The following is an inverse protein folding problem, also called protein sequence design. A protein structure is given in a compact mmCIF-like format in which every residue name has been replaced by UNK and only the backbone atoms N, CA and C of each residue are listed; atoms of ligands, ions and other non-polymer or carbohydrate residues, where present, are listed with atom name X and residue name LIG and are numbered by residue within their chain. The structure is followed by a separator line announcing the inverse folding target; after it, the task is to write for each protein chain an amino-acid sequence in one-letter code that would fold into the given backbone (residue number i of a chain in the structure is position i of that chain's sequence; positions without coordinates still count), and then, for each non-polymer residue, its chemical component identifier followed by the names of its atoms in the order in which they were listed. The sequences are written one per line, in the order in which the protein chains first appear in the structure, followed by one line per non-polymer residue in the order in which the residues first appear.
data_IF_780634824713
#
_entry.id   IF_780634824713
#
_cell.length_a   1.000
_cell.length_b   1.000
_cell.length_c   1.000
_cell.angle_alpha   90.00
_cell.angle_beta   90.00
_cell.angle_gamma   90.00
#
_symmetry.space_group_name_H-M   'P 1'
#
loop_
_entity.id
_entity.type
_entity.pdbx_description
1 polymer ?
#
# COMPACT_ATOMS: atom_id res chain seq x y z
N UNK A 1 -6.92 -17.80 0.24
CA UNK A 1 -6.45 -16.03 -0.26
C UNK A 1 -6.24 -15.40 1.13
N UNK A 2 -7.90 -14.83 1.47
CA UNK A 2 -7.72 -13.93 2.73
C UNK A 2 -7.57 -14.47 4.05
N UNK A 3 -8.01 -15.99 4.10
CA UNK A 3 -7.51 -16.58 5.10
C UNK A 3 -6.19 -17.48 5.25
N UNK A 4 -5.27 -17.40 3.73
CA UNK A 4 -3.97 -17.66 3.86
C UNK A 4 -3.06 -16.53 4.41
N UNK A 5 -3.89 -15.34 3.79
CA UNK A 5 -3.01 -14.10 4.82
C UNK A 5 -3.04 -13.59 5.91
N UNK A 6 -3.87 -13.94 6.74
CA UNK A 6 -4.74 -13.88 8.04
C UNK A 6 -5.26 -12.64 8.01
N UNK A 7 -6.30 -12.48 6.90
CA UNK A 7 -7.04 -10.96 6.95
C UNK A 7 -7.56 -10.27 7.59
N UNK A 8 -8.07 -10.98 8.91
CA UNK A 8 -9.05 -10.22 9.95
C UNK A 8 -7.66 -9.83 10.94
N UNK A 9 -7.02 -10.61 10.83
CA UNK A 9 -5.21 -9.94 11.30
C UNK A 9 -4.83 -8.62 10.80
N UNK A 10 -5.16 -8.38 9.57
CA UNK A 10 -4.74 -7.03 9.03
C UNK A 10 -5.58 -5.78 9.31
N UNK A 11 -7.04 -6.33 9.08
CA UNK A 11 -8.07 -5.59 9.11
C UNK A 11 -7.91 -5.08 11.00
N UNK A 12 -7.16 -6.06 11.88
CA UNK A 12 -7.57 -5.10 13.48
C UNK A 12 -6.23 -4.44 13.90
N UNK A 13 -5.07 -4.42 12.81
CA UNK A 13 -3.89 -4.02 12.67
C UNK A 13 -3.93 -2.44 13.01
N UNK A 14 -3.51 -1.30 13.68
CA UNK A 14 -4.12 -0.17 14.08
C UNK A 14 -2.46 0.64 13.13
N UNK A 15 -1.84 0.82 13.63
CA UNK A 15 -0.42 1.10 12.77
C UNK A 15 0.86 -0.09 12.07
N UNK A 16 0.70 0.66 11.01
CA UNK A 16 2.14 -0.23 10.10
C UNK A 16 2.75 0.78 9.85
N UNK A 17 4.36 0.64 9.28
CA UNK A 17 4.99 0.99 8.88
C UNK A 17 6.10 0.46 8.08
N UNK A 18 6.86 1.18 7.01
CA UNK A 18 7.18 0.21 6.25
C UNK A 18 8.14 1.71 4.81
N UNK A 19 8.98 0.56 4.42
CA UNK A 19 10.01 1.30 3.91
C UNK A 19 9.92 0.96 2.16
N UNK A 20 9.42 1.08 1.15
CA UNK A 20 9.63 0.79 -0.16
C UNK A 20 10.38 1.35 -1.14
N UNK A 21 11.53 0.16 -1.14
CA UNK A 21 12.82 -0.18 -1.96
C UNK A 21 13.68 0.93 -1.82
N UNK A 22 13.74 1.71 -0.26
CA UNK A 22 14.64 2.76 -0.16
C UNK A 22 14.37 4.07 -0.64
N UNK A 23 13.42 4.05 -1.39
CA UNK A 23 12.78 5.45 -2.23
C UNK A 23 11.92 5.96 -1.31
N UNK A 24 10.65 5.26 -0.57
CA UNK A 24 9.38 5.82 0.06
C UNK A 24 9.04 5.28 1.74
N UNK A 25 8.88 6.35 2.45
CA UNK A 25 8.99 5.91 3.96
C UNK A 25 7.88 6.14 4.23
N UNK A 26 6.62 5.26 5.34
CA UNK A 26 5.71 5.25 5.81
C UNK A 26 5.12 4.89 6.84
N UNK A 27 4.12 5.87 7.59
CA UNK A 27 3.49 5.77 8.77
C UNK A 27 2.21 5.32 8.76
N UNK A 28 1.47 4.44 8.90
CA UNK A 28 0.09 4.29 8.74
C UNK A 28 -0.71 4.12 10.18
N UNK A 29 -1.55 5.37 10.19
CA UNK A 29 -2.58 4.82 11.43
C UNK A 29 -4.08 4.34 10.42
N UNK A 30 -4.06 3.25 10.37
CA UNK A 30 -5.36 2.44 10.12
C UNK A 30 -6.78 3.22 10.13
N UNK A 31 -7.08 3.23 11.31
CA UNK A 31 -8.02 3.20 12.11
C UNK A 31 -8.47 4.94 11.84
N UNK A 32 -7.49 5.99 11.82
CA UNK A 32 -7.53 7.10 11.85
C UNK A 32 -7.64 7.97 9.94
N UNK A 33 -7.14 6.83 9.17
CA UNK A 33 -6.88 6.47 7.94
C UNK A 33 -5.90 8.24 7.41
N UNK A 34 -4.70 8.08 8.67
CA UNK A 34 -3.87 9.11 8.48
C UNK A 34 -2.59 8.47 7.82
N UNK A 35 -1.45 9.14 6.96
CA UNK A 35 -0.32 8.72 6.59
C UNK A 35 0.63 9.44 6.78
N UNK A 36 1.82 9.33 7.21
CA UNK A 36 2.94 10.27 6.99
C UNK A 36 3.86 9.37 6.06
N UNK A 37 4.24 10.00 4.74
CA UNK A 37 4.62 9.74 3.71
C UNK A 37 5.86 10.56 3.72
N UNK A 38 7.52 10.09 3.30
CA UNK A 38 8.29 10.37 3.39
C UNK A 38 9.32 10.26 1.96
N UNK A 39 9.93 10.95 0.98
CA UNK A 39 10.31 11.04 -0.30
C UNK A 39 11.39 12.09 -0.30
N UNK A 40 12.51 11.85 -0.73
CA UNK A 40 13.78 12.83 -1.24
C UNK A 40 14.07 13.28 0.32
N UNK A 41 13.93 14.71 0.45
CA UNK A 41 13.71 15.95 1.48
C UNK A 41 12.46 15.89 2.12
N UNK A 42 10.97 15.43 1.44
CA UNK A 42 9.71 16.17 1.76
C UNK A 42 9.16 15.09 2.77
N UNK A 43 8.59 15.43 3.70
CA UNK A 43 7.77 14.94 5.04
C UNK A 43 6.40 15.28 4.45
N UNK A 44 5.24 14.59 4.13
CA UNK A 44 4.14 15.09 3.80
C UNK A 44 3.01 13.92 5.51
N UNK A 45 2.39 14.98 5.94
CA UNK A 45 1.27 14.11 6.73
C UNK A 45 -0.12 14.73 5.58
N UNK A 46 -0.61 13.00 5.81
CA UNK A 46 -2.13 13.47 4.98
C UNK A 46 -2.99 12.72 5.36
N UNK A 47 -4.79 13.06 5.62
CA UNK A 47 -5.65 12.49 5.58
C UNK A 47 -6.32 12.04 4.55
N UNK A 48 -6.09 10.12 4.41
CA UNK A 48 -6.52 9.88 3.29
C UNK A 48 -8.23 9.84 3.09
N UNK A 49 -8.67 9.67 4.06
CA UNK A 49 -10.35 10.00 3.63
C UNK A 49 -10.78 11.53 3.10
N UNK A 50 -9.82 12.88 3.02
CA UNK A 50 -10.19 14.26 2.87
C UNK A 50 -9.65 14.03 1.87
N UNK A 51 -8.42 13.71 1.16
CA UNK A 51 -7.47 13.81 0.44
C UNK A 51 -6.48 15.27 0.39
N UNK A 52 -6.54 15.63 2.11
CA UNK A 52 -5.98 16.61 2.51
C UNK A 52 -4.36 16.47 3.12
N UNK A 53 -3.92 17.48 3.22
CA UNK A 53 -2.10 17.09 4.47
C UNK A 53 -1.36 18.27 4.33
N UNK A 54 -0.28 18.45 4.85
CA UNK A 54 0.19 19.16 5.09
C UNK A 54 1.80 18.91 4.57
N UNK A 55 3.09 19.38 3.82
CA UNK A 55 4.51 18.95 3.60
C UNK A 55 5.09 19.59 4.09
N UNK A 56 6.22 19.05 4.39
CA UNK A 56 7.28 19.94 5.15
C UNK A 56 8.66 19.53 4.16
N UNK A 57 9.34 20.36 3.41
CA UNK A 57 11.01 20.10 2.76
C UNK A 57 11.92 21.08 3.59
N UNK A 58 12.75 19.58 4.01
CA UNK A 58 13.78 19.89 4.87
C UNK A 58 13.15 20.08 6.15
N UNK A 59 12.06 19.52 6.88
CA UNK A 59 11.40 20.21 8.47
C UNK A 59 10.96 22.19 8.30
N UNK A 60 10.83 22.75 6.87
CA UNK A 60 10.16 23.31 6.55
C UNK A 60 8.64 23.47 5.61
N UNK A 61 7.79 23.61 6.38
CA UNK A 61 6.53 23.93 6.04
C UNK A 61 6.05 24.43 4.89
N UNK A 62 5.49 24.06 3.80
CA UNK A 62 4.72 24.34 2.74
C UNK A 62 3.87 25.33 2.35
N UNK A 63 4.03 26.65 3.13
CA UNK A 63 2.99 27.64 3.61
C UNK A 63 2.10 27.96 1.89
N UNK A 64 2.73 27.60 0.93
CA UNK A 64 2.07 28.12 -0.55
C UNK A 64 0.75 27.05 -0.58
N UNK A 65 -0.32 27.32 -0.79
CA UNK A 65 -1.37 26.74 -1.00
C UNK A 65 -1.38 25.76 -1.96
N UNK A 66 -0.84 26.41 -3.42
CA UNK A 66 -0.79 25.33 -4.45
C UNK A 66 0.36 24.92 -4.29
N UNK A 67 1.44 24.95 -4.46
CA UNK A 67 2.02 23.56 -4.01
C UNK A 67 2.57 22.85 -2.85
N UNK A 68 1.91 23.09 -1.69
CA UNK A 68 1.52 22.09 -0.56
C UNK A 68 0.30 21.35 -1.62
N UNK A 69 -0.43 21.68 -2.23
CA UNK A 69 -1.40 20.69 -2.55
C UNK A 69 -1.52 19.84 -4.05
N UNK A 70 -0.07 20.20 -4.42
CA UNK A 70 0.64 19.37 -5.36
C UNK A 70 0.99 18.44 -4.79
N UNK A 71 2.07 18.63 -3.83
CA UNK A 71 2.40 17.71 -2.96
C UNK A 71 2.24 16.97 -1.96
N UNK A 72 0.96 17.23 -1.45
CA UNK A 72 -0.41 16.06 -1.13
C UNK A 72 -0.71 15.14 -2.04
N UNK A 73 -1.11 15.40 -2.94
CA UNK A 73 -1.37 15.00 -4.01
C UNK A 73 -0.63 14.05 -4.47
N UNK A 74 0.56 14.66 -4.85
CA UNK A 74 2.23 13.01 -4.66
C UNK A 74 2.35 12.21 -3.82
N UNK A 75 2.23 13.18 -2.51
CA UNK A 75 1.85 12.20 -1.29
C UNK A 75 1.10 10.82 -1.23
N UNK A 76 -0.27 11.07 -1.82
CA UNK A 76 -1.32 10.25 -1.54
C UNK A 76 -1.08 9.08 -3.25
N UNK A 77 -0.62 9.85 -4.20
CA UNK A 77 -0.48 9.04 -5.03
C UNK A 77 1.15 8.15 -5.06
N UNK A 78 1.87 8.54 -4.12
CA UNK A 78 2.72 7.24 -3.40
C UNK A 78 2.55 6.36 -2.24
N UNK A 79 1.20 6.65 -1.79
CA UNK A 79 0.88 6.37 -0.35
C UNK A 79 -0.21 5.12 -1.58
N UNK A 80 -0.82 5.53 -2.28
CA UNK A 80 -1.93 4.70 -3.34
C UNK A 80 -1.17 3.40 -3.66
N UNK A 81 0.19 3.48 -4.61
CA UNK A 81 0.78 2.82 -5.29
C UNK A 81 1.42 2.15 -4.57
N UNK A 82 2.30 2.68 -3.90
CA UNK A 82 3.49 1.52 -2.66
C UNK A 82 2.59 0.75 -1.33
N UNK A 83 1.30 0.71 -1.21
CA UNK A 83 0.63 0.76 -0.40
C UNK A 83 -0.20 -0.73 -1.01
N UNK A 84 -0.07 -0.42 -2.51
CA UNK A 84 -1.10 -1.90 -2.78
C UNK A 84 0.28 -2.94 -3.24
N UNK A 85 1.70 -2.52 -3.52
CA UNK A 85 2.53 -3.39 -3.57
C UNK A 85 2.88 -3.86 -2.18
N UNK A 86 2.59 -3.47 -0.96
CA UNK A 86 2.54 -3.52 0.77
C UNK A 86 1.62 -5.10 0.36
N UNK A 87 0.56 -5.09 0.35
CA UNK A 87 -0.90 -5.70 0.93
C UNK A 87 -1.89 -5.42 -0.68
N UNK A 88 -1.68 -6.13 -1.64
CA UNK A 88 -2.76 -5.71 -2.52
C UNK A 88 -4.13 -6.97 -2.27
N UNK A 89 -3.67 -8.35 -1.70
CA UNK A 89 -4.76 -9.27 -1.42
C UNK A 89 -5.42 -9.02 -0.75
N UNK A 90 -5.38 -7.63 0.95
CA UNK A 90 -6.58 -7.70 1.54
C UNK A 90 -7.39 -6.44 0.94
N UNK A 91 -6.71 -5.70 0.01
CA UNK A 91 -7.43 -5.04 -1.05
C UNK A 91 -8.32 -5.38 -2.12
N UNK A 92 -8.69 -6.39 -1.68
CA UNK A 92 -9.51 -7.67 -3.07
C UNK A 92 -10.62 -7.24 -2.70
N UNK A 93 -11.24 -6.75 -1.24
CA UNK A 93 -12.52 -6.65 -1.17
C UNK A 93 -13.15 -5.01 -0.52
N UNK A 94 -11.65 -4.13 -1.19
CA UNK A 94 -11.98 -2.69 -1.23
C UNK A 94 -13.53 -2.41 -1.93
N UNK A 95 -14.15 -0.91 -1.21
CA UNK A 95 -15.36 -0.46 -2.62
C UNK A 95 -15.05 -0.15 -3.69
N UNK A 96 -15.21 0.03 -4.74
CA UNK A 96 -14.91 -0.04 -6.50
C UNK A 96 -14.27 -1.34 -6.86
N UNK A 97 -14.36 -2.67 -5.83
CA UNK A 97 -13.12 -3.85 -6.78
C UNK A 97 -14.60 -5.17 -7.56
N UNK A 98 -14.31 -5.46 -8.45
CA UNK A 98 -15.22 -6.62 -8.93
C UNK A 98 -14.30 -7.55 -8.84
N UNK A 99 -14.59 -8.82 -8.70
CA UNK A 99 -14.06 -10.06 -8.61
C UNK A 99 -14.60 -10.92 -9.22
N UNK A 100 -13.73 -11.83 -10.11
CA UNK A 100 -14.34 -12.86 -10.99
C UNK A 100 -12.90 -14.34 -10.99
N UNK A 101 -13.94 -15.41 -10.96
CA UNK A 101 -13.32 -16.60 -11.47
C UNK A 101 -13.36 -16.93 -13.11
N UNK A 102 -11.63 -16.75 -13.07
CA UNK A 102 -11.92 -17.08 -14.66
C UNK A 102 -10.81 -18.16 -15.20
N UNK A 103 -11.14 -19.28 -15.99
CA UNK A 103 -10.59 -20.00 -16.70
C UNK A 103 -9.07 -19.49 -17.23
N UNK A 104 -8.01 -19.62 -17.34
CA UNK A 104 -6.83 -19.09 -17.92
C UNK A 104 -5.58 -20.36 -17.93
N UNK A 105 -5.30 -20.58 -19.12
CA UNK A 105 -4.43 -22.00 -19.72
C UNK A 105 -4.69 -22.90 -18.53
N UNK A 106 -5.73 -22.95 -18.64
CA UNK A 106 -6.27 -24.33 -17.86
C UNK A 106 -6.49 -24.48 -16.64
N UNK A 107 -6.15 -23.20 -16.09
CA UNK A 107 -6.34 -23.24 -14.66
C UNK A 107 -6.93 -21.88 -13.70
N UNK A 108 -7.72 -22.10 -12.81
CA UNK A 108 -8.39 -21.63 -12.33
C UNK A 108 -7.73 -20.50 -11.80
N UNK A 109 -7.93 -19.29 -11.82
CA UNK A 109 -7.71 -17.78 -11.39
C UNK A 109 -8.40 -16.76 -11.04
N UNK A 110 -8.08 -15.72 -10.36
CA UNK A 110 -8.86 -14.89 -9.19
C UNK A 110 -7.87 -13.44 -10.15
N UNK A 111 -9.59 -13.10 -10.88
CA UNK A 111 -9.37 -12.29 -11.25
C UNK A 111 -9.84 -11.10 -11.02
N UNK A 112 -9.20 -10.22 -10.48
CA UNK A 112 -9.92 -8.48 -9.47
C UNK A 112 -9.15 -7.42 -10.68
N UNK A 113 -10.53 -6.59 -10.32
CA UNK A 113 -10.45 -5.33 -11.55
C UNK A 113 -11.00 -4.17 -10.23
N UNK A 114 -10.37 -3.33 -10.47
CA UNK A 114 -10.55 -1.85 -9.37
C UNK A 114 -11.15 -0.39 -10.70
N UNK A 115 -12.50 -0.68 -10.25
CA UNK A 115 -12.98 0.27 -11.34
C UNK A 115 -13.40 1.56 -10.85
N UNK A 116 -13.07 1.87 -9.70
CA UNK A 116 -12.99 3.35 -8.74
C UNK A 116 -11.91 3.21 -7.16
N UNK A 117 -11.56 4.21 -6.81
CA UNK A 117 -10.63 4.16 -6.23
C UNK A 117 -9.09 4.70 -6.45
N UNK A 118 -8.36 4.57 -5.82
CA UNK A 118 -6.76 4.54 -5.81
C UNK A 118 -6.72 5.68 -6.57
N UNK A 119 -5.23 5.54 -7.36
CA UNK A 119 -4.88 6.82 -8.30
C UNK A 119 -5.08 5.87 -10.08
N UNK A 120 -5.20 4.86 -10.23
CA UNK A 120 -5.53 4.15 -11.62
C UNK A 120 -7.00 2.99 -11.30
N UNK A 121 -7.65 3.90 -11.68
CA UNK A 121 -9.04 2.82 -11.62
C UNK A 121 -9.18 2.48 -13.12
N UNK A 122 -9.99 1.52 -13.22
CA UNK A 122 -9.94 0.15 -14.56
C UNK A 122 -8.94 -0.88 -14.56
N UNK A 123 -7.90 -0.52 -13.44
CA UNK A 123 -6.83 -1.88 -13.63
C UNK A 123 -7.03 -2.88 -13.09
N UNK A 124 -6.93 -3.79 -14.19
CA UNK A 124 -7.26 -5.55 -13.92
C UNK A 124 -5.71 -6.55 -13.09
N UNK A 125 -6.47 -7.41 -12.51
CA UNK A 125 -4.92 -8.11 -12.04
C UNK A 125 -5.52 -9.44 -11.97
N UNK A 126 -4.74 -10.47 -12.38
CA UNK A 126 -5.37 -12.01 -12.54
C UNK A 126 -3.94 -12.30 -11.33
N UNK A 127 -4.81 -13.02 -10.54
CA UNK A 127 -3.66 -13.67 -9.22
C UNK A 127 -3.87 -14.85 -9.12
N UNK A 128 -2.64 -15.68 -8.87
CA UNK A 128 -2.09 -16.94 -9.23
C UNK A 128 -2.03 -17.25 -7.57
N UNK A 129 -2.78 -18.15 -7.19
CA UNK A 129 -2.40 -18.48 -5.70
C UNK A 129 -1.91 -20.32 -5.98
N UNK A 130 -1.18 -20.44 -4.53
CA UNK A 130 -0.52 -21.64 -4.65
C UNK A 130 -1.89 -22.49 -3.94
N UNK A 131 -1.46 -24.09 -3.57
CA UNK A 131 -2.30 -24.84 -3.20
C UNK A 131 -2.87 -24.54 -1.94
N UNK A 132 -2.55 -24.02 -0.69
CA UNK A 132 -2.81 -23.48 0.22
C UNK A 132 -3.82 -21.77 -0.10
N UNK A 133 -3.45 -21.72 -1.14
CA UNK A 133 -4.80 -20.44 -1.39
C UNK A 133 -3.72 -19.09 -0.99
N UNK A 134 -2.52 -19.11 -0.89
CA UNK A 134 -1.10 -17.65 -0.34
C UNK A 134 -1.04 -17.47 -2.24
N UNK A 135 -1.05 -16.12 -1.90
CA UNK A 135 -0.14 -15.86 -3.48
C UNK A 135 0.61 -15.61 -3.83
N UNK A 136 0.91 -16.76 -4.88
CA UNK A 136 1.78 -16.70 -5.58
C UNK A 136 2.88 -16.01 -6.49
N UNK A 137 1.68 -15.06 -7.60
CA UNK A 137 2.19 -14.11 -8.61
C UNK A 137 0.77 -13.32 -8.98
N UNK A 138 0.96 -13.09 -9.65
CA UNK A 138 -0.21 -11.94 -10.55
C UNK A 138 0.39 -11.16 -11.59
N UNK A 139 -0.51 -11.23 -13.20
CA UNK A 139 -0.57 -10.06 -13.94
C UNK A 139 -1.11 -9.24 -14.09
N UNK A 140 -0.59 -8.28 -14.31
CA UNK A 140 -1.36 -7.07 -14.59
C UNK A 140 -1.68 -6.03 -15.53
N UNK A 141 -2.71 -5.68 -15.76
CA UNK A 141 -3.46 -5.08 -16.99
C UNK A 141 -3.43 -3.12 -16.57
N UNK A 142 -2.32 -2.51 -15.88
CA UNK A 142 -2.47 -1.09 -15.18
C UNK A 142 -2.25 0.01 -16.50
N UNK A 143 -2.75 1.08 -16.38
CA UNK A 143 -3.01 1.63 -17.30
C UNK A 143 -1.69 2.73 -17.51
N UNK A 144 -1.30 2.62 -16.16
CA UNK A 144 0.03 3.35 -16.46
C UNK A 144 1.49 2.57 -17.23
N UNK A 145 0.99 1.23 -17.00
CA UNK A 145 2.12 0.50 -17.66
C UNK A 145 2.49 0.22 -19.69
N UNK A 146 3.12 0.66 -19.91
CA UNK A 146 3.56 0.51 -21.45
C UNK A 146 2.96 -1.18 -22.06
N UNK A 147 3.15 -1.99 -21.23
CA UNK A 147 3.05 -3.57 -21.38
C UNK A 147 1.96 -3.94 -20.63
N UNK A 148 0.80 -5.08 -21.49
CA UNK A 148 0.22 -5.51 -21.23
C UNK A 148 -0.15 -7.41 -20.35
N UNK A 149 -0.33 -7.51 -19.42
CA UNK A 149 0.04 -8.90 -18.84
C UNK A 149 1.57 -9.06 -17.70
N UNK A 150 2.14 -7.65 -17.64
CA UNK A 150 3.09 -8.29 -16.81
C UNK A 150 2.91 -9.00 -15.42
N UNK A 151 3.77 -9.94 -15.73
CA UNK A 151 4.03 -10.75 -14.21
C UNK A 151 4.95 -10.02 -13.32
N UNK A 152 4.39 -10.22 -12.06
CA UNK A 152 5.03 -9.48 -10.69
C UNK A 152 4.89 -10.50 -9.68
N UNK A 153 5.58 -11.37 -8.73
CA UNK A 153 5.28 -12.31 -7.74
C UNK A 153 5.17 -11.73 -6.38
N UNK A 154 4.50 -12.43 -5.28
CA UNK A 154 4.74 -12.05 -4.22
C UNK A 154 5.54 -13.26 -3.27
N UNK A 155 6.63 -12.91 -2.71
CA UNK A 155 7.40 -13.26 -2.17
C UNK A 155 8.39 -12.82 -0.74
N UNK A 156 8.78 -14.01 0.00
CA UNK A 156 9.03 -13.23 1.29
C UNK A 156 8.07 -13.04 2.39
N UNK A 157 7.47 -13.90 2.14
CA UNK A 157 6.36 -13.66 3.42
C UNK A 157 6.45 -13.66 5.17
N UNK A 158 6.13 -12.25 5.22
CA UNK A 158 6.62 -12.20 6.63
C UNK A 158 5.31 -12.19 7.51
N UNK A 159 5.30 -12.83 8.95
CA UNK A 159 4.14 -12.45 9.46
C UNK A 159 4.68 -10.92 11.07
N UNK A 160 3.63 -10.26 10.38
CA UNK A 160 3.69 -8.97 11.29
C UNK A 160 3.24 -9.30 12.62
N UNK A 161 3.56 -7.99 13.35
CA UNK A 161 2.99 -8.06 15.42
C UNK A 161 1.26 -8.46 15.61
N UNK A 162 0.54 -7.87 14.45
CA UNK A 162 -0.62 -8.61 14.31
C UNK A 162 -1.24 -10.47 14.09
N UNK A 163 -0.49 -10.35 13.58
CA UNK A 163 -0.22 -11.79 12.72
C UNK A 163 -1.24 -12.19 11.76
N UNK A 164 -1.07 -10.47 11.00
CA UNK A 164 -1.18 -11.35 9.29
C UNK A 164 -0.15 -11.03 8.59
N UNK A 165 -0.32 -11.57 6.87
CA UNK A 165 1.04 -12.44 6.44
C UNK A 165 0.99 -11.14 5.33
N UNK A 166 2.12 -10.62 5.09
CA UNK A 166 2.49 -9.62 4.45
C UNK A 166 3.83 -10.45 3.19
N UNK A 167 3.66 -10.19 2.35
CA UNK A 167 4.82 -10.43 1.13
C UNK A 167 5.84 -8.99 1.23
N UNK A 168 7.35 -9.09 1.53
CA UNK A 168 8.36 -8.72 1.26
C UNK A 168 8.88 -8.45 0.21
N UNK A 169 8.75 -9.28 -0.81
CA UNK A 169 9.58 -9.01 -2.08
C UNK A 169 8.96 -9.33 -2.97
N UNK A 170 9.06 -8.84 -4.53
CA UNK A 170 8.48 -8.71 -5.38
C UNK A 170 9.27 -8.95 -6.94
N UNK A 171 9.31 -9.63 -7.50
CA UNK A 171 9.93 -10.24 -8.92
C UNK A 171 8.98 -8.95 -9.75
N UNK A 172 9.55 -8.50 -10.92
CA UNK A 172 9.35 -7.68 -11.83
C UNK A 172 10.11 -7.39 -13.32
N UNK A 173 9.78 -8.53 -14.16
CA UNK A 173 11.03 -8.37 -14.94
C UNK A 173 12.15 -8.70 -14.62
N UNK A 174 13.04 -7.26 -14.64
CA UNK A 174 14.58 -7.38 -14.17
C UNK A 174 14.54 -7.14 -13.09
N UNK A 175 13.67 -6.58 -12.10
CA UNK A 175 14.13 -5.34 -10.81
C UNK A 175 13.20 -5.80 -9.68
N UNK A 176 13.97 -6.13 -8.77
CA UNK A 176 13.21 -6.52 -7.36
C UNK A 176 12.46 -5.41 -6.74
N UNK A 177 11.08 -5.42 -5.83
CA UNK A 177 10.68 -4.38 -5.18
C UNK A 177 10.94 -5.33 -3.76
N UNK A 178 11.47 -4.73 -3.03
CA UNK A 178 11.61 -4.74 -1.38
C UNK A 178 10.65 -4.09 -0.86
N UNK A 179 10.34 -4.28 0.49
CA UNK A 179 9.38 -3.77 1.96
C UNK A 179 10.03 -3.85 2.64
N UNK A 180 10.87 -3.03 3.00
CA UNK A 180 11.42 -3.00 4.28
C UNK A 180 11.13 -1.98 5.55
N UNK A 181 11.84 -2.50 6.49
CA UNK A 181 11.84 -2.24 7.87
C UNK A 181 10.36 -2.25 8.24
N UNK A 182 9.25 -3.38 7.60
CA UNK A 182 8.03 -3.72 8.11
C UNK A 182 7.80 -3.96 9.35
N UNK A 183 6.91 -3.13 9.94
CA UNK A 183 6.22 -3.21 11.10
C UNK A 183 4.98 -2.74 11.52
N UNK A 184 4.55 -3.98 12.34
CA UNK A 184 3.02 -3.11 12.96
C UNK A 184 2.84 -2.61 14.02
N UNK A 185 1.84 -2.39 14.77
CA UNK A 185 1.71 -1.80 16.47
C UNK A 185 0.42 -1.42 16.66
N UNK A 186 0.32 -1.59 18.24
CA UNK A 186 -0.88 -1.08 18.97
C UNK A 186 -1.07 0.28 18.89
N UNK A 187 -0.08 0.86 19.57
CA UNK A 187 0.11 2.53 19.28
C UNK A 187 1.00 3.40 18.48
N UNK A 188 1.17 4.20 18.52
CA UNK A 188 1.99 5.06 17.64
C UNK A 188 3.53 5.45 17.89
N UNK A 189 3.19 5.46 19.76
CA UNK A 189 4.82 5.37 20.13
C UNK A 189 5.52 3.93 19.75
N UNK A 190 5.13 2.91 19.59
CA UNK A 190 5.89 1.88 18.90
C UNK A 190 6.32 2.34 17.61
N UNK A 191 5.95 2.68 17.10
CA UNK A 191 7.01 3.00 15.39
C UNK A 191 7.35 4.55 15.48
N UNK A 192 6.67 5.28 15.67
CA UNK A 192 7.13 6.79 15.88
C UNK A 192 8.01 6.92 17.46
N UNK A 193 8.81 6.73 17.98
CA UNK A 193 9.42 6.87 19.25
C UNK A 193 9.29 8.39 19.72
N UNK A 194 10.08 8.70 18.44
CA UNK A 194 10.64 10.11 18.61
C UNK A 194 9.63 10.97 18.18
N UNK A 195 8.66 11.12 17.64
CA UNK A 195 7.33 11.91 17.21
C UNK A 195 5.48 10.96 17.82
N UNK A 196 5.47 10.99 18.99
CA UNK A 196 4.55 10.49 19.56
C UNK A 196 3.32 11.28 19.41
N UNK A 197 3.12 12.59 18.74
CA UNK A 197 2.12 12.98 18.32
C UNK A 197 2.32 13.40 16.86
N UNK A 198 2.74 12.70 16.00
CA UNK A 198 2.78 12.89 14.51
C UNK A 198 2.05 13.60 13.69
N UNK A 199 0.99 13.34 13.99
CA UNK A 199 -0.19 13.27 13.23
C UNK A 199 -1.04 14.41 14.29
N UNK A 200 -1.04 15.26 14.97
CA UNK A 200 -1.39 16.20 15.74
C UNK A 200 -1.57 17.71 14.60
N UNK A 201 -0.51 17.87 13.79
CA UNK A 201 -1.41 18.98 12.82
C UNK A 201 -2.24 18.87 11.91
N UNK A 202 -2.57 17.49 11.54
CA UNK A 202 -3.95 17.41 11.31
C UNK A 202 -5.33 17.24 11.92
N UNK A 203 -5.27 17.37 13.36
CA UNK A 203 -6.34 17.77 14.40
C UNK A 203 -7.09 18.73 14.10
N UNK A 204 -6.67 19.92 13.62
CA UNK A 204 -7.72 21.02 13.42
C UNK A 204 -9.11 20.84 12.93
#
# INVERSE_FOLDING_TARGET
MLYAINHDSWENTKYVSWNFSDRHSFIWDKKSHLACVKWDDYKALIDLKKSQGIVYDDGKLIEDPSDNAKLVKKAIDHFNNDSFWLNAPAKAFDPGTERRIVDYEGRKTLLITYTSGGTTPGDSYLWFLDENGLPEYYKMWASILPVKGLKATWEDWTEINSGALLSTSHEILFIDVEIKDLKSAETLNEISPDDPELFSPLKN
#
